data_IF_494176691021
#
_entry.id   IF_494176691021
#
_cell.length_a   1.000
_cell.length_b   1.000
_cell.length_c   1.000
_cell.angle_alpha   90.00
_cell.angle_beta   90.00
_cell.angle_gamma   90.00
#
_symmetry.space_group_name_H-M   'P 1'
#
loop_
_entity.id
_entity.type
_entity.pdbx_description
1 polymer ?
#
# COMPACT_ATOMS: atom_id res chain seq x y z
N UNK A 1 17.54 43.89 -64.78
CA UNK A 1 17.31 45.74 -64.26
C UNK A 1 17.06 45.11 -62.85
N UNK A 2 17.83 45.58 -61.65
CA UNK A 2 17.19 45.85 -60.29
C UNK A 2 16.20 45.92 -60.07
N UNK A 3 15.44 44.86 -59.07
CA UNK A 3 15.04 46.17 -58.08
C UNK A 3 14.80 45.05 -56.26
N UNK A 4 15.19 45.49 -55.44
CA UNK A 4 14.98 44.80 -54.50
C UNK A 4 13.50 44.65 -53.63
N UNK A 5 13.04 43.24 -52.81
CA UNK A 5 12.69 43.60 -51.72
C UNK A 5 12.17 42.46 -50.56
N UNK A 6 13.30 43.12 -49.30
CA UNK A 6 13.16 41.81 -48.31
C UNK A 6 11.82 42.35 -47.82
N UNK A 7 11.53 41.25 -47.74
CA UNK A 7 10.41 41.19 -46.49
C UNK A 7 10.80 40.21 -45.00
N UNK A 8 11.21 40.44 -44.15
CA UNK A 8 11.24 39.46 -43.10
C UNK A 8 9.67 39.88 -41.93
N UNK A 9 8.89 38.46 -41.83
CA UNK A 9 8.42 39.05 -40.34
C UNK A 9 7.41 37.58 -39.98
N UNK A 10 8.14 37.40 -38.65
CA UNK A 10 7.85 37.16 -37.50
C UNK A 10 6.69 35.48 -37.42
N UNK A 11 7.26 34.30 -37.47
CA UNK A 11 6.69 33.44 -37.45
C UNK A 11 6.23 33.67 -35.39
N UNK A 12 5.03 34.00 -35.85
CA UNK A 12 3.86 33.64 -34.29
C UNK A 12 3.64 32.18 -33.81
N UNK A 13 4.88 31.04 -33.05
CA UNK A 13 4.82 29.86 -32.41
C UNK A 13 3.94 30.30 -31.20
N UNK A 14 2.61 30.18 -31.35
CA UNK A 14 1.60 30.15 -30.28
C UNK A 14 1.89 28.47 -29.74
N UNK A 15 2.77 28.96 -28.48
CA UNK A 15 2.61 27.77 -27.66
C UNK A 15 1.33 27.40 -27.09
N UNK A 16 0.61 26.51 -27.61
CA UNK A 16 -0.56 25.86 -27.00
C UNK A 16 0.20 24.99 -25.60
N UNK A 17 0.37 25.44 -24.54
CA UNK A 17 0.78 24.44 -23.45
C UNK A 17 -0.87 23.84 -23.28
N UNK A 18 -0.71 22.86 -24.12
CA UNK A 18 -1.03 21.83 -23.64
C UNK A 18 -1.01 21.33 -22.08
N UNK A 19 -1.82 21.76 -21.20
CA UNK A 19 -2.37 21.28 -19.66
C UNK A 19 -2.21 20.07 -19.68
N UNK A 20 -1.33 19.21 -20.34
CA UNK A 20 -1.33 17.38 -20.20
C UNK A 20 -2.33 17.10 -18.96
N UNK A 21 -3.19 16.68 -19.40
CA UNK A 21 -4.43 16.17 -18.38
C UNK A 21 -3.37 14.84 -17.57
N UNK A 22 -2.60 15.09 -16.26
CA UNK A 22 -2.32 13.73 -15.79
C UNK A 22 -2.89 12.70 -16.27
N UNK A 23 -2.02 11.78 -16.82
CA UNK A 23 -2.83 10.42 -17.44
C UNK A 23 -3.79 9.57 -16.45
N UNK A 24 -4.40 9.95 -15.36
CA UNK A 24 -5.08 9.27 -14.40
C UNK A 24 -6.35 10.32 -13.95
N UNK A 25 -6.28 11.14 -14.59
CA UNK A 25 -7.45 12.25 -13.92
C UNK A 25 -8.88 11.74 -15.13
N UNK A 26 -10.07 11.90 -14.34
CA UNK A 26 -10.99 11.48 -14.95
C UNK A 26 -11.30 12.29 -15.92
N UNK A 27 -11.71 11.95 -17.04
CA UNK A 27 -12.01 12.51 -18.20
C UNK A 27 -13.96 12.20 -18.09
N UNK A 28 -14.61 13.44 -17.60
CA UNK A 28 -16.17 13.23 -17.83
C UNK A 28 -17.12 13.34 -18.57
N UNK A 29 -16.18 12.93 -19.80
CA UNK A 29 -16.50 12.91 -21.25
C UNK A 29 -16.98 11.50 -21.74
N UNK A 30 -15.76 10.70 -20.88
CA UNK A 30 -15.85 9.19 -21.17
C UNK A 30 -15.99 8.67 -20.02
N UNK A 31 -16.38 8.97 -18.75
CA UNK A 31 -16.73 8.15 -17.60
C UNK A 31 -17.85 6.85 -17.89
N UNK A 32 -16.89 6.08 -18.01
CA UNK A 32 -17.33 4.56 -18.17
C UNK A 32 -18.33 3.82 -17.02
N UNK A 33 -17.76 4.09 -15.90
CA UNK A 33 -18.27 3.20 -14.46
C UNK A 33 -19.11 4.05 -13.30
N UNK A 34 -19.95 3.42 -12.68
CA UNK A 34 -21.10 4.40 -11.73
C UNK A 34 -19.77 5.45 -10.95
N UNK A 35 -18.35 4.92 -10.50
CA UNK A 35 -17.76 5.55 -9.52
C UNK A 35 -17.63 6.78 -10.20
N UNK A 36 -17.02 7.11 -11.75
CA UNK A 36 -16.52 7.78 -12.55
C UNK A 36 -17.73 8.82 -12.51
N UNK A 37 -18.93 8.17 -13.13
CA UNK A 37 -20.03 9.02 -13.16
C UNK A 37 -20.58 9.60 -12.24
N UNK A 38 -20.39 9.29 -10.78
CA UNK A 38 -20.69 10.10 -9.12
C UNK A 38 -19.91 10.98 -9.12
N UNK A 39 -18.40 10.51 -9.40
CA UNK A 39 -17.44 12.33 -9.02
C UNK A 39 -17.76 12.79 -9.95
N UNK A 40 -17.92 12.76 -11.28
CA UNK A 40 -18.39 13.50 -12.68
C UNK A 40 -19.62 14.53 -12.35
N UNK A 41 -20.83 13.92 -11.38
CA UNK A 41 -22.08 14.87 -11.14
C UNK A 41 -21.75 15.56 -10.18
N UNK A 42 -20.49 15.65 -9.14
CA UNK A 42 -20.53 16.67 -8.06
C UNK A 42 -19.23 17.14 -8.63
N UNK A 43 -19.25 18.71 -8.59
CA UNK A 43 -18.14 19.75 -9.05
C UNK A 43 -17.10 19.62 -7.89
N UNK A 44 -17.45 19.25 -6.75
CA UNK A 44 -15.93 19.22 -5.49
C UNK A 44 -15.92 18.00 -5.66
N UNK A 45 -16.03 16.42 -6.16
CA UNK A 45 -15.39 15.89 -6.68
C UNK A 45 -14.19 15.73 -7.73
N UNK A 46 -14.73 16.54 -8.50
CA UNK A 46 -14.34 16.83 -9.83
C UNK A 46 -13.06 17.74 -9.86
N UNK A 47 -13.34 18.53 -8.38
CA UNK A 47 -12.07 19.53 -7.87
C UNK A 47 -11.09 18.71 -7.13
N UNK A 48 -11.12 17.20 -6.55
CA UNK A 48 -10.56 16.75 -5.76
C UNK A 48 -9.50 15.83 -6.26
N UNK A 49 -10.69 15.46 -7.78
CA UNK A 49 -9.86 14.33 -8.70
C UNK A 49 -8.65 15.35 -9.41
N UNK A 50 -8.86 16.25 -10.11
CA UNK A 50 -8.08 17.39 -10.55
C UNK A 50 -6.63 17.70 -9.19
N UNK A 51 -7.07 17.38 -7.90
CA UNK A 51 -6.31 17.80 -6.96
C UNK A 51 -5.20 16.53 -6.76
N UNK A 52 -5.66 15.33 -6.73
CA UNK A 52 -5.13 14.21 -6.43
C UNK A 52 -4.10 13.83 -7.89
N UNK A 53 -4.44 14.25 -8.77
CA UNK A 53 -3.65 14.25 -9.71
C UNK A 53 -2.45 14.68 -10.26
N UNK A 54 -2.51 16.49 -9.45
CA UNK A 54 -1.43 16.91 -9.32
C UNK A 54 -0.76 16.61 -7.93
N UNK A 55 -0.95 15.95 -7.35
CA UNK A 55 -0.18 15.48 -5.97
C UNK A 55 0.66 14.11 -6.62
N UNK A 56 -0.42 13.39 -7.38
CA UNK A 56 0.48 11.70 -7.64
C UNK A 56 1.33 12.28 -8.98
N UNK A 57 0.82 13.64 -9.71
CA UNK A 57 2.33 13.70 -10.46
C UNK A 57 3.96 14.16 -9.94
N UNK A 58 3.32 15.23 -9.08
CA UNK A 58 4.74 15.33 -8.09
C UNK A 58 5.03 14.67 -7.12
N UNK A 59 4.52 13.93 -6.43
CA UNK A 59 5.23 12.32 -6.62
C UNK A 59 5.92 11.78 -7.05
N UNK A 60 5.32 10.92 -7.98
CA UNK A 60 6.11 10.52 -9.34
C UNK A 60 7.07 11.41 -9.24
N UNK A 61 7.16 12.81 -9.65
CA UNK A 61 8.64 12.84 -10.12
C UNK A 61 9.85 12.79 -8.96
N UNK A 62 9.44 12.92 -7.71
CA UNK A 62 10.04 12.14 -6.38
C UNK A 62 10.73 11.21 -6.26
N UNK A 63 10.11 10.30 -7.14
CA UNK A 63 10.61 8.95 -7.57
C UNK A 63 12.40 9.00 -7.25
N UNK A 64 12.52 8.40 -6.13
CA UNK A 64 14.50 8.50 -6.72
C UNK A 64 15.07 6.95 -7.94
N UNK A 65 13.96 6.39 -8.05
CA UNK A 65 14.35 4.89 -9.08
C UNK A 65 13.45 4.54 -9.40
N UNK A 66 13.24 3.87 -10.78
CA UNK A 66 12.16 3.09 -11.19
C UNK A 66 11.66 1.93 -10.38
N UNK A 67 11.81 1.18 -9.31
CA UNK A 67 11.30 0.93 -8.40
C UNK A 67 9.82 1.28 -7.52
N UNK A 68 10.68 2.36 -6.92
CA UNK A 68 10.14 3.26 -6.05
C UNK A 68 8.68 3.64 -6.70
N UNK A 69 9.07 4.33 -8.53
CA UNK A 69 8.27 4.61 -8.75
C UNK A 69 7.06 3.79 -9.65
N UNK A 70 7.61 2.53 -10.07
CA UNK A 70 6.65 1.20 -9.72
C UNK A 70 5.53 1.23 -8.87
N UNK A 71 6.33 0.95 -7.80
CA UNK A 71 5.44 1.07 -6.30
C UNK A 71 4.45 2.02 -6.62
N UNK A 72 4.69 3.36 -6.29
CA UNK A 72 3.88 4.50 -6.14
C UNK A 72 2.66 4.10 -7.64
N UNK A 73 3.02 3.85 -8.63
CA UNK A 73 2.03 3.62 -9.78
C UNK A 73 1.03 2.13 -9.27
N UNK A 74 1.79 1.21 -8.91
CA UNK A 74 1.04 -0.09 -8.15
C UNK A 74 0.07 1.16 -6.92
N UNK A 75 0.41 1.59 -5.92
CA UNK A 75 -0.12 2.09 -4.96
C UNK A 75 -1.43 2.98 -5.28
N UNK A 76 -1.34 3.35 -6.30
CA UNK A 76 -2.16 4.10 -6.63
C UNK A 76 -3.43 3.56 -7.70
N UNK A 77 -2.56 2.80 -8.04
CA UNK A 77 -3.85 1.48 -8.88
C UNK A 77 -4.68 0.97 -8.32
N UNK A 78 -4.33 0.72 -6.72
CA UNK A 78 -4.89 -0.28 -5.70
C UNK A 78 -6.37 0.56 -5.47
N UNK A 79 -5.39 2.17 -4.77
CA UNK A 79 -6.58 3.04 -4.59
C UNK A 79 -7.39 3.15 -5.25
N UNK A 80 -7.20 3.56 -6.44
CA UNK A 80 -8.51 3.62 -7.60
C UNK A 80 -9.66 2.51 -7.58
N UNK A 81 -8.83 1.15 -6.94
CA UNK A 81 -9.92 -0.09 -7.83
C UNK A 81 -10.48 -0.25 -6.32
N UNK A 82 -10.22 0.27 -5.10
CA UNK A 82 -10.84 0.78 -3.48
C UNK A 82 -12.12 1.51 -3.90
N UNK A 83 -11.48 2.62 -3.88
CA UNK A 83 -12.43 4.14 -4.69
C UNK A 83 -12.86 3.57 -5.38
N UNK A 84 -13.36 2.91 -6.43
CA UNK A 84 -14.21 2.56 -7.17
C UNK A 84 -15.37 1.26 -7.00
N UNK A 85 -14.56 0.17 -6.10
CA UNK A 85 -15.45 -0.86 -5.78
C UNK A 85 -16.29 -0.26 -4.63
N UNK A 86 -15.86 0.88 -3.69
CA UNK A 86 -16.58 1.76 -2.40
C UNK A 86 -17.79 2.97 -2.95
N UNK A 87 -16.96 3.51 -3.81
CA UNK A 87 -18.54 4.31 -4.36
C UNK A 87 -19.56 3.69 -5.39
N UNK A 88 -19.01 2.68 -6.11
CA UNK A 88 -20.48 2.13 -6.74
C UNK A 88 -21.30 1.43 -5.60
N UNK A 89 -20.73 0.69 -4.52
CA UNK A 89 -21.28 0.24 -3.22
C UNK A 89 -22.15 1.49 -2.96
N UNK A 90 -21.64 2.90 -2.79
CA UNK A 90 -22.90 3.91 -2.19
C UNK A 90 -23.51 4.50 -2.89
N UNK A 91 -23.51 4.25 -4.02
CA UNK A 91 -24.60 4.21 -5.37
C UNK A 91 -25.88 3.20 -5.22
N UNK A 92 -25.28 2.03 -4.77
CA UNK A 92 -26.19 0.87 -5.13
C UNK A 92 -27.16 0.41 -3.67
N UNK A 93 -26.59 0.85 -2.01
CA UNK A 93 -26.71 1.29 -1.10
C UNK A 93 -26.67 2.91 -0.08
N UNK A 94 -27.67 3.29 -0.29
CA UNK A 94 -27.96 4.32 0.49
C UNK A 94 -28.08 4.20 1.67
N UNK A 95 -28.49 3.25 2.28
CA UNK A 95 -28.61 3.05 4.19
C UNK A 95 -27.08 3.27 4.50
N UNK A 96 -25.68 2.49 3.37
CA UNK A 96 -24.54 3.07 3.76
C UNK A 96 -24.01 4.51 3.94
N UNK A 97 -24.52 5.84 3.98
CA UNK A 97 -24.28 6.29 4.22
C UNK A 97 -23.80 7.37 4.84
N UNK A 98 -23.05 8.23 5.33
CA UNK A 98 -22.91 8.66 6.37
C UNK A 98 -23.80 9.81 6.46
N UNK A 99 -24.28 10.04 7.99
CA UNK A 99 -25.76 11.01 8.12
C UNK A 99 -24.89 12.40 7.87
N UNK A 100 -25.72 13.00 7.08
CA UNK A 100 -25.62 14.43 6.56
C UNK A 100 -24.78 14.53 5.23
N UNK A 101 -24.67 13.16 4.27
CA UNK A 101 -23.55 13.42 3.61
C UNK A 101 -24.39 13.01 2.56
N UNK A 102 -23.96 13.79 1.34
CA UNK A 102 -24.36 13.07 -0.39
C UNK A 102 -23.10 11.61 -0.60
N UNK A 103 -23.54 10.72 -1.75
CA UNK A 103 -22.12 10.44 -2.05
C UNK A 103 -21.02 11.09 -3.08
N UNK A 104 -21.66 11.61 -3.80
CA UNK A 104 -20.51 13.19 -4.16
C UNK A 104 -20.22 13.76 -3.26
N UNK A 105 -20.64 14.05 -1.74
CA UNK A 105 -19.52 14.83 -0.70
C UNK A 105 -18.32 13.90 -0.51
N UNK A 106 -18.90 12.42 -0.01
CA UNK A 106 -18.12 11.36 0.47
C UNK A 106 -17.01 11.40 -1.21
N UNK A 107 -17.30 11.19 -2.19
CA UNK A 107 -16.43 10.61 -2.99
C UNK A 107 -15.12 12.18 -3.34
N UNK A 108 -15.93 13.81 -2.93
CA UNK A 108 -14.85 14.55 -2.73
C UNK A 108 -14.04 14.24 -1.29
N UNK A 109 -14.58 13.94 -0.55
CA UNK A 109 -13.53 13.65 0.79
C UNK A 109 -12.69 12.23 0.81
N UNK A 110 -13.12 11.67 0.37
CA UNK A 110 -11.87 10.64 -0.08
C UNK A 110 -11.17 10.77 -0.72
N UNK A 111 -11.49 11.22 -1.90
CA UNK A 111 -10.52 11.83 -3.38
C UNK A 111 -9.03 12.95 -2.31
N UNK A 112 -9.67 13.52 -1.85
CA UNK A 112 -9.18 14.85 -1.05
C UNK A 112 -8.19 14.23 -0.02
N UNK A 113 -8.58 13.22 0.58
CA UNK A 113 -7.59 12.56 1.83
C UNK A 113 -6.36 11.61 0.99
N UNK A 114 -7.02 10.85 -0.21
CA UNK A 114 -5.75 10.69 -0.49
C UNK A 114 -4.54 11.53 -1.55
N UNK A 115 -5.21 12.56 -1.84
CA UNK A 115 -4.46 13.67 -2.40
C UNK A 115 -3.15 14.43 -1.02
N UNK A 116 -4.24 14.35 0.08
CA UNK A 116 -3.50 14.55 1.55
C UNK A 116 -1.84 13.84 1.78
N UNK A 117 -2.47 12.38 1.69
CA UNK A 117 -1.45 10.77 2.36
C UNK A 117 -0.63 11.09 0.81
N UNK A 118 -0.72 11.59 -0.17
CA UNK A 118 0.07 11.45 -1.57
C UNK A 118 1.46 12.70 -1.72
N UNK A 119 0.84 13.87 -0.24
CA UNK A 119 1.98 14.95 0.08
C UNK A 119 2.44 14.75 1.42
N UNK A 120 1.92 13.95 2.09
CA UNK A 120 2.06 13.74 3.69
C UNK A 120 3.71 13.51 3.65
N UNK A 121 4.00 14.00 4.61
CA UNK A 121 5.63 14.25 5.06
C UNK A 121 5.87 14.26 6.69
N UNK A 122 6.94 13.11 7.32
CA UNK A 122 6.46 13.56 8.87
C UNK A 122 7.85 14.97 8.84
N UNK A 123 7.50 15.66 10.18
CA UNK A 123 7.62 16.38 10.58
C UNK A 123 9.42 16.41 10.19
N UNK A 124 10.36 17.22 9.66
CA UNK A 124 11.33 18.02 9.38
C UNK A 124 11.59 16.98 8.02
N UNK A 125 10.99 16.22 7.38
CA UNK A 125 11.32 15.08 5.81
C UNK A 125 11.44 16.19 5.24
N UNK A 126 12.05 16.03 4.08
CA UNK A 126 12.04 16.72 2.65
C UNK A 126 11.68 15.34 1.91
N UNK A 127 11.08 14.23 2.06
CA UNK A 127 10.40 13.05 1.31
C UNK A 127 9.10 12.58 1.75
N UNK A 128 8.27 12.76 0.46
CA UNK A 128 6.93 12.10 1.07
C UNK A 128 7.23 11.09 1.74
N UNK A 129 6.13 10.69 2.54
CA UNK A 129 5.98 9.03 3.68
C UNK A 129 5.97 8.11 2.81
N UNK A 130 5.33 8.09 1.81
CA UNK A 130 5.17 6.68 0.76
C UNK A 130 6.73 6.53 0.14
N UNK A 131 7.57 7.33 -0.38
CA UNK A 131 8.79 7.14 -0.66
C UNK A 131 9.59 6.87 0.87
N UNK A 132 9.96 7.33 1.69
CA UNK A 132 10.61 7.49 2.61
C UNK A 132 10.44 5.90 3.54
N UNK A 133 9.14 5.68 3.54
CA UNK A 133 8.87 4.30 4.03
C UNK A 133 9.06 3.01 3.31
N UNK A 134 8.91 3.27 1.96
CA UNK A 134 10.18 2.33 0.61
C UNK A 134 11.43 2.14 1.14
N UNK A 135 12.05 3.73 1.28
CA UNK A 135 13.69 3.01 1.67
C UNK A 135 13.81 2.84 3.05
N UNK A 136 12.71 2.94 4.01
CA UNK A 136 13.49 2.35 5.17
C UNK A 136 12.68 0.64 5.01
N UNK A 137 11.75 0.01 4.19
CA UNK A 137 11.78 -0.88 3.68
C UNK A 137 13.42 -1.83 2.97
N UNK A 138 13.40 -1.53 1.81
CA UNK A 138 15.20 -1.19 1.48
C UNK A 138 15.92 -1.52 2.77
N UNK A 139 16.11 -0.50 2.79
CA UNK A 139 17.20 -0.63 4.18
C UNK A 139 17.57 -1.98 5.08
N UNK A 140 16.49 -2.26 5.61
CA UNK A 140 15.98 -3.04 6.42
C UNK A 140 15.89 -4.45 5.60
N UNK A 141 15.64 -4.93 4.34
CA UNK A 141 15.42 -5.98 3.65
C UNK A 141 16.73 -6.37 2.86
N UNK A 142 17.65 -5.06 3.14
CA UNK A 142 19.19 -5.15 2.08
C UNK A 142 20.03 -5.75 3.68
N UNK A 143 19.71 -5.83 4.81
CA UNK A 143 20.68 -7.40 5.93
C UNK A 143 20.85 -8.68 5.41
N UNK A 144 19.42 -9.01 4.56
CA UNK A 144 19.52 -10.65 4.03
C UNK A 144 19.45 -11.18 2.86
N UNK A 145 19.66 -11.98 2.82
CA UNK A 145 19.61 -12.59 0.95
C UNK A 145 18.72 -12.55 0.19
N UNK A 146 16.92 -12.35 0.83
CA UNK A 146 16.40 -12.05 -0.29
C UNK A 146 16.12 -13.27 -0.60
N UNK A 147 14.74 -13.76 -1.79
CA UNK A 147 14.93 -14.98 -1.81
C UNK A 147 13.33 -15.14 -2.42
N UNK A 148 12.74 -15.81 -3.54
CA UNK A 148 11.43 -16.15 -4.13
C UNK A 148 10.41 -16.04 -3.14
N UNK A 149 10.46 -16.38 -2.31
CA UNK A 149 9.53 -16.06 -0.74
C UNK A 149 9.32 -14.31 -0.22
N UNK A 150 10.42 -13.34 -0.71
CA UNK A 150 10.44 -12.27 -0.13
C UNK A 150 9.57 -11.19 -0.89
N UNK A 151 8.89 -10.64 -0.15
CA UNK A 151 8.52 -9.23 -0.50
C UNK A 151 6.72 -9.25 -0.11
N UNK A 152 5.82 -8.06 -0.59
CA UNK A 152 4.38 -7.74 0.05
C UNK A 152 3.78 -8.05 -0.96
N UNK A 153 2.56 -8.80 0.14
CA UNK A 153 1.25 -9.19 -0.45
C UNK A 153 0.61 -8.08 -0.15
N UNK A 154 -0.40 -7.08 -0.80
CA UNK A 154 -0.95 -5.43 0.35
C UNK A 154 -2.47 -6.22 -1.04
N UNK A 155 -3.27 -6.15 0.36
CA UNK A 155 -4.67 -5.59 0.09
C UNK A 155 -5.01 -4.22 0.60
N UNK A 156 -5.63 -3.41 0.05
CA UNK A 156 -6.63 -2.03 0.52
C UNK A 156 -7.88 -2.21 0.37
N UNK A 157 -8.68 -1.40 1.47
CA UNK A 157 -9.87 -1.35 1.40
C UNK A 157 -10.74 0.39 1.95
N UNK A 158 -11.88 0.86 1.76
CA UNK A 158 -12.33 2.04 2.33
C UNK A 158 -12.92 1.64 3.14
N UNK A 159 -12.30 2.16 4.39
CA UNK A 159 -12.72 1.40 6.19
C UNK A 159 -14.37 2.23 6.27
N UNK A 160 -15.58 1.68 6.90
CA UNK A 160 -16.51 2.22 7.40
C UNK A 160 -16.21 2.92 8.59
N UNK A 161 -16.85 3.77 9.16
CA UNK A 161 -18.35 4.11 8.91
C UNK A 161 -18.16 5.93 8.04
N UNK A 162 -17.39 6.21 7.89
CA UNK A 162 -17.61 7.71 6.80
C UNK A 162 -16.31 7.46 5.77
N UNK A 163 -16.28 6.44 4.72
CA UNK A 163 -15.47 5.77 4.04
C UNK A 163 -14.53 7.01 3.08
N UNK A 164 -13.79 7.65 4.10
CA UNK A 164 -12.82 8.32 4.29
C UNK A 164 -11.54 7.87 4.08
N UNK A 165 -11.92 6.28 5.16
CA UNK A 165 -10.34 6.31 5.40
C UNK A 165 -10.09 5.21 4.34
N UNK A 166 -9.08 5.17 3.26
CA UNK A 166 -8.60 4.36 2.69
C UNK A 166 -7.02 3.84 3.73
N UNK A 167 -7.30 2.41 3.62
CA UNK A 167 -6.22 1.48 4.94
C UNK A 167 -5.60 0.26 3.90
N UNK A 168 -4.56 0.00 4.12
CA UNK A 168 -3.52 -1.01 3.17
C UNK A 168 -3.21 -1.76 4.49
N UNK A 169 -3.73 -3.37 4.20
CA UNK A 169 -3.06 -4.02 5.28
C UNK A 169 -1.96 -5.35 4.50
N UNK A 170 -1.35 -6.05 4.80
CA UNK A 170 0.05 -7.13 4.22
C UNK A 170 -0.10 -8.55 4.46
N UNK A 171 0.01 -9.34 3.96
CA UNK A 171 1.39 -10.57 4.08
C UNK A 171 2.43 -9.69 3.49
N UNK A 172 3.70 -9.72 4.55
CA UNK A 172 4.97 -9.06 4.57
C UNK A 172 5.76 -10.66 4.69
N UNK A 173 6.67 -10.67 3.29
CA UNK A 173 7.31 -11.87 3.42
C UNK A 173 9.23 -11.43 3.62
N UNK A 174 9.87 -12.15 4.34
CA UNK A 174 11.15 -11.36 4.40
C UNK A 174 12.01 -12.81 4.61
N UNK A 175 13.02 -13.38 3.53
CA UNK A 175 13.86 -13.59 3.51
C UNK A 175 15.29 -14.28 3.81
N UNK A 176 15.84 -15.39 4.79
CA UNK A 176 16.85 -15.26 5.05
C UNK A 176 17.76 -16.61 4.70
N UNK A 177 18.22 -16.97 3.55
CA UNK A 177 19.25 -18.28 3.15
C UNK A 177 17.91 -19.44 2.61
N UNK A 178 17.53 -20.29 3.50
CA UNK A 178 16.43 -21.24 3.86
C UNK A 178 15.26 -20.92 4.67
N UNK A 179 15.48 -20.12 5.91
CA UNK A 179 14.58 -18.95 6.42
C UNK A 179 13.07 -18.27 5.79
N UNK A 180 11.90 -18.23 5.88
CA UNK A 180 11.27 -17.46 5.32
C UNK A 180 10.24 -16.56 6.92
N UNK A 181 10.37 -15.51 7.03
CA UNK A 181 9.68 -15.10 8.38
C UNK A 181 8.47 -14.24 7.93
N UNK A 182 7.41 -14.24 8.10
CA UNK A 182 6.17 -13.13 7.44
C UNK A 182 5.49 -13.06 8.65
N UNK A 183 5.39 -11.55 8.82
CA UNK A 183 3.95 -10.83 9.05
C UNK A 183 2.73 -10.70 8.50
N UNK A 184 2.01 -11.22 8.91
CA UNK A 184 0.17 -10.91 8.52
C UNK A 184 -0.58 -9.85 9.24
N UNK A 185 -0.83 -8.76 8.08
CA UNK A 185 -2.49 -7.81 8.48
C UNK A 185 -3.39 -8.24 8.17
N UNK A 186 -4.22 -8.25 8.14
CA UNK A 186 -6.08 -8.33 7.74
C UNK A 186 -6.97 -7.70 8.38
N UNK A 187 -8.22 -7.16 7.56
CA UNK A 187 -8.97 -6.45 8.53
C UNK A 187 -10.31 -7.28 8.50
N UNK A 188 -10.99 -7.86 9.55
CA UNK A 188 -12.31 -8.74 9.15
C UNK A 188 -12.94 -7.91 10.14
N UNK A 189 -14.51 -8.60 10.56
CA UNK A 189 -15.70 -8.49 11.51
C UNK A 189 -15.43 -7.24 12.21
N UNK A 190 -14.92 -6.04 11.23
CA UNK A 190 -14.27 -4.73 12.41
C UNK A 190 -13.20 -4.54 13.17
N UNK A 191 -12.58 -5.73 13.35
CA UNK A 191 -11.65 -5.89 13.64
C UNK A 191 -10.11 -5.98 12.91
N UNK A 192 -8.70 -5.46 13.21
CA UNK A 192 -7.86 -5.61 12.38
C UNK A 192 -7.03 -7.03 13.36
N UNK A 193 -6.65 -8.09 12.51
CA UNK A 193 -6.29 -9.40 12.89
C UNK A 193 -4.67 -9.51 12.58
N UNK A 194 -3.76 -9.69 13.66
CA UNK A 194 -2.01 -9.58 13.05
C UNK A 194 -1.59 -11.13 13.36
N UNK A 195 -0.67 -11.81 12.85
CA UNK A 195 -0.27 -13.34 12.72
C UNK A 195 1.23 -13.27 12.40
N UNK A 196 1.65 -13.88 13.00
CA UNK A 196 3.45 -14.28 12.56
C UNK A 196 3.60 -15.86 12.48
N UNK A 197 4.66 -15.65 11.40
CA UNK A 197 4.83 -17.12 10.41
C UNK A 197 6.30 -17.38 10.19
N UNK A 198 6.60 -18.64 11.00
CA UNK A 198 8.24 -18.94 10.53
C UNK A 198 8.23 -19.89 9.46
N UNK A 199 8.61 -20.16 8.34
CA UNK A 199 9.21 -21.33 7.13
C UNK A 199 10.40 -21.56 6.95
N UNK A 200 10.52 -23.19 6.74
CA UNK A 200 11.60 -23.40 5.97
C UNK A 200 11.60 -23.69 5.05
N UNK A 201 12.74 -23.33 3.36
CA UNK A 201 12.78 -23.60 2.48
C UNK A 201 13.24 -25.18 2.08
N UNK A 202 12.52 -26.14 2.08
CA UNK A 202 13.38 -27.33 1.88
C UNK A 202 12.73 -27.58 0.25
N UNK A 203 13.41 -28.16 -0.45
CA UNK A 203 13.10 -28.88 -1.76
C UNK A 203 12.35 -27.33 -2.59
N UNK A 204 12.69 -26.70 -2.37
CA UNK A 204 12.26 -25.22 -3.10
C UNK A 204 10.74 -25.08 -2.68
N UNK A 205 10.44 -25.22 -1.44
CA UNK A 205 9.18 -24.85 -0.85
C UNK A 205 9.18 -24.44 0.10
N UNK A 206 8.27 -23.53 0.83
CA UNK A 206 8.27 -23.11 2.65
C UNK A 206 7.52 -24.23 3.25
N UNK A 207 8.08 -24.65 4.29
CA UNK A 207 7.76 -26.17 5.11
C UNK A 207 7.02 -25.20 6.31
N UNK A 208 6.59 -24.32 6.76
CA UNK A 208 5.83 -23.69 8.33
C UNK A 208 6.52 -24.71 9.18
N UNK A 209 7.03 -23.79 10.19
CA UNK A 209 7.52 -24.65 11.49
C UNK A 209 7.11 -23.84 12.53
N UNK A 210 6.49 -22.69 12.49
CA UNK A 210 5.82 -21.80 13.35
C UNK A 210 4.67 -20.85 13.12
N UNK A 211 3.97 -20.23 13.90
CA UNK A 211 2.93 -19.89 13.67
C UNK A 211 2.62 -19.22 15.35
N UNK A 212 1.93 -17.68 15.32
CA UNK A 212 1.04 -16.93 16.17
C UNK A 212 0.64 -16.53 15.85
N UNK A 213 -0.53 -15.86 16.55
CA UNK A 213 -1.52 -14.70 16.81
C UNK A 213 -1.76 -13.71 17.96
N UNK A 214 -1.98 -12.47 17.38
CA UNK A 214 -2.24 -11.49 18.59
C UNK A 214 -3.58 -11.46 19.00
N UNK A 215 -4.45 -11.91 18.17
CA UNK A 215 -6.08 -11.72 18.12
C UNK A 215 -6.91 -12.36 16.93
N UNK A 216 -6.64 -14.28 17.03
CA UNK A 216 -6.53 -14.60 16.02
C UNK A 216 -7.12 -16.33 16.83
N UNK A 217 -6.86 -17.26 15.39
CA UNK A 217 -7.10 -18.90 16.22
C UNK A 217 -5.87 -19.79 16.21
N UNK A 218 -4.98 -18.90 16.63
CA UNK A 218 -3.53 -19.75 17.25
C UNK A 218 -3.00 -19.47 18.69
N UNK A 219 -2.04 -19.59 19.13
CA UNK A 219 -0.92 -19.81 20.26
C UNK A 219 -0.89 -17.51 19.99
N UNK A 220 -1.22 -17.32 21.12
CA UNK A 220 -0.92 -15.90 21.35
C UNK A 220 0.94 -15.48 21.39
N UNK A 221 0.89 -14.47 20.53
CA UNK A 221 2.12 -14.03 19.80
C UNK A 221 2.79 -13.80 21.54
N UNK A 222 4.36 -14.11 21.22
CA UNK A 222 5.21 -13.56 22.24
C UNK A 222 5.11 -12.00 21.85
N UNK A 223 5.18 -11.49 23.29
CA UNK A 223 5.28 -9.16 23.63
C UNK A 223 3.53 -9.41 23.87
N UNK A 224 2.85 -10.47 23.34
CA UNK A 224 1.20 -10.21 23.56
C UNK A 224 0.61 -10.18 25.18
N UNK A 225 -0.36 -9.15 25.54
CA UNK A 225 -1.03 -9.92 26.68
C UNK A 225 -1.26 -10.74 27.57
N UNK A 226 -1.15 -12.12 26.74
CA UNK A 226 -1.37 -13.49 27.80
C UNK A 226 -0.15 -14.05 28.43
N UNK A 227 -0.25 -14.26 29.39
CA UNK A 227 0.81 -14.98 30.39
C UNK A 227 1.43 -15.91 30.09
N UNK A 228 0.90 -16.84 28.94
CA UNK A 228 1.00 -17.95 28.29
C UNK A 228 1.69 -18.03 26.58
N UNK A 229 1.41 -16.52 26.30
CA UNK A 229 2.33 -16.31 24.99
C UNK A 229 3.32 -16.97 24.59
N UNK A 230 3.41 -17.81 23.49
CA UNK A 230 4.13 -18.62 22.93
C UNK A 230 3.83 -18.70 21.31
N UNK A 231 5.50 -19.22 20.54
CA UNK A 231 5.19 -19.70 19.03
C UNK A 231 4.15 -20.93 19.77
N UNK A 232 3.27 -21.29 18.31
CA UNK A 232 2.92 -22.71 18.18
C UNK A 232 4.35 -23.77 17.00
N UNK A 233 4.33 -24.57 17.73
CA UNK A 233 5.22 -25.40 17.08
C UNK A 233 4.96 -26.49 16.71
N UNK A 234 3.26 -26.71 17.17
CA UNK A 234 2.81 -28.21 17.73
C UNK A 234 2.62 -28.85 16.19
N UNK A 235 1.68 -29.77 16.43
CA UNK A 235 1.49 -30.39 14.55
C UNK A 235 0.38 -29.49 13.64
N UNK A 236 -0.03 -28.56 14.42
CA UNK A 236 -1.49 -27.62 13.83
C UNK A 236 -0.32 -26.58 13.50
N UNK A 237 0.41 -26.29 13.11
CA UNK A 237 1.42 -24.74 12.44
C UNK A 237 0.51 -24.16 11.23
N UNK A 238 -0.14 -23.08 11.70
CA UNK A 238 -0.77 -22.00 10.85
C UNK A 238 0.12 -21.30 9.94
N UNK A 239 -0.18 -21.47 8.65
CA UNK A 239 0.95 -20.79 7.53
C UNK A 239 0.32 -19.89 6.18
N UNK A 240 1.08 -18.47 5.95
CA UNK A 240 0.03 -17.55 5.01
C UNK A 240 0.05 -18.61 3.70
N UNK A 241 -0.64 -17.78 3.09
CA UNK A 241 -0.43 -18.14 1.98
C UNK A 241 0.52 -17.83 1.12
N UNK A 242 1.68 -18.43 0.14
CA UNK A 242 2.92 -17.98 -0.66
C UNK A 242 2.50 -17.79 -2.09
N UNK A 243 2.84 -16.76 -2.22
CA UNK A 243 2.98 -16.42 -3.81
C UNK A 243 3.20 -17.05 -4.44
N UNK A 244 2.48 -17.88 -5.46
CA UNK A 244 3.85 -18.18 -7.11
C UNK A 244 4.44 -17.49 -7.58
N UNK A 245 4.13 -16.45 -7.56
CA UNK A 245 5.05 -15.09 -8.87
C UNK A 245 5.78 -14.36 -7.47
N UNK A 246 6.95 -13.39 -8.10
CA UNK A 246 7.50 -12.72 -7.49
C UNK A 246 7.13 -11.48 -6.84
N UNK A 247 7.32 -11.68 -5.51
CA UNK A 247 6.32 -10.01 -4.72
C UNK A 247 7.07 -8.80 -4.89
N UNK A 248 6.26 -7.64 -5.44
CA UNK A 248 6.87 -6.62 -4.83
C UNK A 248 8.02 -6.97 -3.78
N UNK A 249 8.76 -5.93 -3.81
CA UNK A 249 10.15 -6.15 -2.78
C UNK A 249 9.92 -4.79 -1.82
N UNK A 250 8.88 -3.74 -1.88
CA UNK A 250 8.58 -2.39 -0.79
C UNK A 250 7.21 -2.02 -1.71
N UNK A 251 6.48 -1.65 -0.16
CA UNK A 251 5.09 -1.18 -0.19
C UNK A 251 5.53 -0.25 0.49
N UNK A 252 4.92 1.01 -0.34
CA UNK A 252 5.30 2.40 0.45
C UNK A 252 3.67 2.29 1.80
N UNK A 253 2.61 2.28 1.20
CA UNK A 253 1.07 1.83 1.83
C UNK A 253 1.86 1.41 3.22
N UNK A 254 2.66 0.31 3.45
CA UNK A 254 2.51 -0.50 4.54
C UNK A 254 3.77 0.18 5.79
N UNK A 255 3.87 0.62 6.57
CA UNK A 255 4.57 0.75 7.76
C UNK A 255 4.91 -1.03 8.53
N UNK A 256 6.08 -1.20 8.36
CA UNK A 256 6.14 -2.74 8.95
C UNK A 256 7.08 -2.55 9.91
N UNK A 257 8.24 -1.38 10.46
CA UNK A 257 9.05 -1.00 11.24
C UNK A 257 8.46 -1.50 12.43
N UNK A 258 7.58 -1.77 13.05
CA UNK A 258 7.02 -2.18 14.36
C UNK A 258 7.58 -3.91 14.51
N UNK A 259 7.75 -4.25 12.99
CA UNK A 259 7.88 -6.08 12.67
C UNK A 259 9.55 -6.47 12.99
N UNK A 260 10.35 -5.12 12.70
CA UNK A 260 11.59 -5.51 12.30
C UNK A 260 12.50 -6.10 13.11
N UNK A 261 12.39 -5.78 15.26
CA UNK A 261 13.16 -6.46 15.92
C UNK A 261 12.96 -7.85 15.59
N UNK A 262 11.47 -8.38 15.91
CA UNK A 262 11.59 -9.86 15.52
C UNK A 262 12.07 -10.11 14.32
N UNK A 263 11.57 -10.18 13.39
CA UNK A 263 11.98 -10.53 11.92
C UNK A 263 13.32 -10.53 11.81
N UNK A 264 14.13 -9.43 12.54
CA UNK A 264 15.85 -9.83 12.25
C UNK A 264 16.30 -10.17 13.16
N UNK A 265 15.53 -10.80 14.53
CA UNK A 265 15.63 -12.20 15.31
C UNK A 265 15.39 -14.10 14.51
N UNK A 266 14.02 -13.92 13.92
CA UNK A 266 13.25 -14.88 12.78
C UNK A 266 14.54 -15.42 12.39
N UNK A 267 14.90 -14.08 11.42
CA UNK A 267 15.80 -14.55 10.16
C UNK A 267 17.33 -15.11 10.58
N UNK A 268 17.99 -14.83 11.57
CA UNK A 268 19.55 -14.73 11.85
C UNK A 268 19.99 -15.66 12.84
N UNK A 269 18.97 -16.26 14.19
CA UNK A 269 18.92 -16.93 14.98
C UNK A 269 18.85 -18.71 14.82
N UNK A 270 20.04 -19.13 14.68
CA UNK A 270 19.40 -20.61 14.44
C UNK A 270 18.32 -21.46 15.38
N UNK A 271 18.09 -20.89 16.54
CA UNK A 271 17.43 -21.44 17.34
C UNK A 271 16.35 -20.94 17.50
N UNK A 272 15.59 -20.09 16.33
CA UNK A 272 14.39 -19.31 16.09
C UNK A 272 13.31 -20.08 15.59
N UNK A 273 11.83 -20.43 16.12
CA UNK A 273 11.69 -19.76 17.79
C UNK A 273 12.41 -20.66 18.79
N UNK A 274 12.94 -19.53 19.86
CA UNK A 274 13.42 -20.41 20.65
C UNK A 274 12.58 -21.64 21.58
N UNK A 275 13.33 -22.02 22.22
CA UNK A 275 12.69 -23.28 23.47
C UNK A 275 12.36 -22.35 24.76
N UNK A 276 13.19 -20.86 24.91
CA UNK A 276 11.96 -19.62 25.63
C UNK A 276 11.38 -19.00 24.56
N UNK A 277 9.82 -19.34 24.32
CA UNK A 277 9.33 -18.30 23.58
C UNK A 277 8.59 -17.19 24.77
N UNK A 278 9.45 -16.60 25.42
CA UNK A 278 9.01 -15.74 26.40
C UNK A 278 10.01 -14.46 26.01
N UNK A 279 11.20 -15.08 25.18
CA UNK A 279 12.27 -13.77 25.26
C UNK A 279 12.52 -13.76 23.67
N UNK A 280 11.89 -14.52 23.14
CA UNK A 280 12.08 -14.61 21.52
C UNK A 280 11.33 -13.37 20.89
N UNK A 281 12.91 -12.69 19.86
CA UNK A 281 12.17 -10.98 19.78
C UNK A 281 12.23 -10.06 20.42
N UNK A 282 12.32 -10.20 21.65
CA UNK A 282 13.04 -8.34 21.95
C UNK A 282 14.04 -8.23 21.11
#
# INVERSE_FOLDING_TARGET
>A
MRFMNRVARLLCLVGVGALSAPVWAIDCHKAGNPAEKLICSDRAAVAADAELNRAYAALLKQAPDAEIRKMLVESQRRWIEARDMRLEGLVSDAESLPDDKTPGAVAADLIRARAGELRERSKGDNIPRLIRTALKQREFRGQFTGGPYSGYEVSCDVLPPDYKYYACFATRHYQNNERVCSAQEYWATGSVYAQRYVAKVVDNKPVPVASCSYNGDDAACPGSIADDARWNTGPKVHAPTYSSKPLPQVDGEVDDSDDYGWIKACLTDGNFPLSNPTAAGR
#
